data_IF_501375820988
#
_entry.id   IF_501375820988
#
_cell.length_a   1.000
_cell.length_b   1.000
_cell.length_c   1.000
_cell.angle_alpha   90.00
_cell.angle_beta   90.00
_cell.angle_gamma   90.00
#
_symmetry.space_group_name_H-M   'P 1'
#
loop_
_entity.id
_entity.type
_entity.pdbx_description
1 polymer ?
#
# COMPACT_ATOMS: atom_id res chain seq x y z
N UNK A 1 -0.35 -28.46 -16.36
CA UNK A 1 -0.72 -28.90 -15.13
C UNK A 1 -1.31 -27.33 -14.53
N UNK A 2 -2.56 -27.97 -14.05
CA UNK A 2 -3.16 -26.51 -13.51
C UNK A 2 -2.89 -26.01 -12.12
N UNK A 3 -2.61 -25.53 -11.69
CA UNK A 3 -2.46 -25.31 -10.75
C UNK A 3 -4.01 -24.33 -9.61
N UNK A 4 -3.87 -25.20 -8.79
CA UNK A 4 -5.64 -25.02 -8.32
C UNK A 4 -4.94 -24.22 -7.55
N UNK A 5 -5.62 -23.17 -6.76
CA UNK A 5 -4.96 -22.06 -5.49
C UNK A 5 -5.88 -22.80 -4.40
N UNK A 6 -5.79 -23.27 -3.19
CA UNK A 6 -5.75 -23.73 -2.15
C UNK A 6 -5.80 -22.58 -0.85
N UNK A 7 -7.12 -22.59 -0.14
CA UNK A 7 -6.88 -21.46 1.14
C UNK A 7 -5.89 -22.17 1.59
N UNK A 8 -5.28 -21.43 2.23
CA UNK A 8 -3.90 -21.53 3.45
C UNK A 8 -4.82 -21.17 4.87
N UNK A 9 -4.11 -21.96 5.87
CA UNK A 9 -4.25 -21.82 7.15
C UNK A 9 -3.94 -21.20 8.09
N UNK A 10 -2.95 -19.58 7.45
CA UNK A 10 -2.28 -18.57 8.31
C UNK A 10 -3.03 -17.13 8.40
N UNK A 11 -4.76 -17.03 7.99
CA UNK A 11 -4.63 -16.36 8.12
C UNK A 11 -4.62 -14.70 7.22
N UNK A 12 -3.27 -15.08 6.28
CA UNK A 12 -2.98 -14.11 5.29
C UNK A 12 -4.27 -14.16 4.29
N UNK A 13 -4.40 -13.07 3.28
CA UNK A 13 -5.09 -12.98 2.33
C UNK A 13 -3.89 -12.31 1.21
N UNK A 14 -4.45 -12.94 -0.04
CA UNK A 14 -3.16 -12.21 -1.01
C UNK A 14 -4.61 -11.51 -2.17
N UNK A 15 -4.48 -10.45 -2.72
CA UNK A 15 -5.23 -9.65 -3.72
C UNK A 15 -4.84 -8.77 -4.71
N UNK A 16 -5.00 -8.32 -5.68
CA UNK A 16 -4.91 -7.02 -5.97
C UNK A 16 -5.29 -5.85 -5.86
N UNK A 17 -4.33 -5.26 -5.25
CA UNK A 17 -4.61 -3.55 -4.41
C UNK A 17 -4.84 -2.76 -5.89
N UNK A 18 -4.74 -2.52 -6.95
CA UNK A 18 -4.47 -1.41 -7.74
C UNK A 18 -5.87 -0.73 -8.15
N UNK A 19 -6.35 0.35 -7.52
CA UNK A 19 -7.74 0.95 -7.63
C UNK A 19 -7.98 1.14 -8.98
N UNK A 20 -6.96 1.26 -10.06
CA UNK A 20 -7.16 1.55 -11.08
C UNK A 20 -7.74 0.79 -12.15
N UNK A 21 -8.06 -0.23 -11.75
CA UNK A 21 -8.35 -2.03 -12.47
C UNK A 21 -7.45 -2.17 -13.51
N UNK A 22 -7.37 -3.82 -14.03
CA UNK A 22 -7.08 -4.24 -15.08
C UNK A 22 -7.07 -3.22 -16.40
N UNK A 23 -5.72 -3.14 -17.18
CA UNK A 23 -5.72 -2.31 -18.16
C UNK A 23 -6.19 -3.08 -19.46
N UNK A 24 -5.92 -4.69 -18.78
CA UNK A 24 -6.27 -5.37 -20.19
C UNK A 24 -7.41 -6.25 -19.80
N UNK A 25 -9.08 -6.41 -20.42
CA UNK A 25 -9.92 -6.84 -19.92
C UNK A 25 -10.17 -8.10 -20.02
N UNK A 26 -9.14 -8.43 -21.08
CA UNK A 26 -9.85 -9.74 -21.47
C UNK A 26 -8.79 -11.14 -20.92
N UNK A 27 -7.23 -10.23 -20.64
CA UNK A 27 -6.21 -10.76 -20.17
C UNK A 27 -5.54 -10.44 -18.93
N UNK A 28 -6.26 -9.41 -18.10
CA UNK A 28 -6.11 -9.04 -16.93
C UNK A 28 -4.99 -7.92 -16.48
N UNK A 29 -3.94 -7.86 -15.51
CA UNK A 29 -2.57 -7.39 -15.27
C UNK A 29 -1.87 -7.77 -16.37
N UNK A 30 -0.76 -6.90 -16.81
CA UNK A 30 0.11 -7.15 -17.95
C UNK A 30 1.50 -7.18 -17.19
N UNK A 31 1.66 -7.11 -15.71
CA UNK A 31 2.72 -7.22 -14.97
C UNK A 31 2.49 -7.45 -13.78
N UNK A 32 2.92 -7.98 -12.39
CA UNK A 32 2.86 -8.10 -10.96
C UNK A 32 2.84 -6.90 -10.27
N UNK A 33 3.87 -5.86 -10.88
CA UNK A 33 3.93 -4.32 -10.44
C UNK A 33 2.37 -3.82 -10.95
N UNK A 34 1.64 -3.66 -11.69
CA UNK A 34 0.77 -3.21 -12.40
C UNK A 34 -0.49 -3.65 -11.65
N UNK A 35 -0.31 -4.98 -10.96
CA UNK A 35 -1.59 -5.39 -9.90
C UNK A 35 -1.14 -5.18 -8.77
N UNK A 36 -0.35 -4.28 -8.29
CA UNK A 36 0.14 -4.20 -6.95
C UNK A 36 -0.58 -5.01 -5.77
N UNK A 37 -0.10 -6.32 -6.27
CA UNK A 37 -0.73 -7.27 -5.38
C UNK A 37 -0.20 -7.44 -3.89
N UNK A 38 -1.38 -7.26 -3.23
CA UNK A 38 -0.77 -7.07 -1.65
C UNK A 38 -1.41 -8.45 -1.05
N UNK A 39 -0.47 -8.61 0.23
CA UNK A 39 -0.85 -9.94 1.17
C UNK A 39 -0.62 -9.63 2.62
N UNK A 40 -1.63 -9.17 2.83
CA UNK A 40 -1.87 -8.73 4.31
C UNK A 40 -2.61 -9.77 5.15
N UNK A 41 -2.75 -9.55 6.56
CA UNK A 41 -3.06 -10.33 7.75
C UNK A 41 -4.66 -9.47 7.81
N UNK A 42 -5.49 -10.37 8.86
CA UNK A 42 -6.76 -9.90 9.33
C UNK A 42 -7.23 -8.09 9.83
N UNK A 43 -6.13 -7.61 10.22
CA UNK A 43 -6.24 -6.56 10.62
C UNK A 43 -5.96 -5.49 9.24
N UNK A 44 -4.90 -5.99 8.78
CA UNK A 44 -4.18 -4.67 7.08
C UNK A 44 -5.85 -4.79 6.33
N UNK A 45 -6.52 -5.97 6.47
CA UNK A 45 -7.71 -6.28 5.80
C UNK A 45 -9.07 -5.08 5.89
N UNK A 46 -9.20 -5.37 7.59
CA UNK A 46 -9.97 -4.22 7.98
C UNK A 46 -9.44 -2.87 7.36
N UNK A 47 -8.28 -2.62 7.68
CA UNK A 47 -8.10 -1.04 7.20
C UNK A 47 -8.15 -0.98 5.78
N UNK A 48 -7.64 -1.57 4.91
CA UNK A 48 -8.41 -1.88 3.70
C UNK A 48 -9.57 -1.77 3.10
N UNK A 49 -10.21 -2.02 3.60
CA UNK A 49 -11.76 -1.80 3.76
C UNK A 49 -12.30 -0.79 4.39
N UNK A 50 -11.66 0.06 5.32
CA UNK A 50 -12.18 1.13 6.01
C UNK A 50 -11.96 2.35 4.83
N UNK A 51 -10.44 2.58 4.42
CA UNK A 51 -9.74 2.91 3.32
C UNK A 51 -10.80 3.42 2.30
N UNK A 52 -11.20 2.23 1.55
CA UNK A 52 -12.02 2.21 0.36
C UNK A 52 -13.34 2.41 0.50
N UNK A 53 -14.24 2.84 2.03
CA UNK A 53 -15.27 2.93 1.97
C UNK A 53 -15.29 4.52 2.72
N UNK A 54 -14.14 5.35 3.39
CA UNK A 54 -13.91 6.24 3.63
C UNK A 54 -14.00 6.63 5.39
N UNK A 55 -13.98 5.27 6.11
CA UNK A 55 -14.70 5.27 7.20
C UNK A 55 -13.36 5.19 8.36
N UNK A 56 -13.43 5.41 9.41
CA UNK A 56 -12.20 5.32 10.42
C UNK A 56 -11.91 3.84 10.41
N UNK A 57 -10.39 3.47 10.40
CA UNK A 57 -10.03 1.94 10.91
C UNK A 57 -10.33 1.75 12.29
N UNK A 58 -11.06 0.53 13.09
CA UNK A 58 -10.87 0.03 14.07
C UNK A 58 -10.04 -1.35 14.18
N UNK A 59 -8.89 -1.21 14.89
CA UNK A 59 -7.79 -2.53 14.30
C UNK A 59 -7.96 -2.91 16.17
N UNK A 60 -7.97 -4.15 15.91
CA UNK A 60 -7.84 -4.79 17.53
C UNK A 60 -5.78 -4.65 18.36
N UNK A 61 -5.46 -4.70 16.82
CA UNK A 61 -3.92 -4.99 17.11
C UNK A 61 -3.34 -4.24 15.62
N UNK A 62 -1.75 -3.90 15.27
CA UNK A 62 -1.42 -3.50 14.46
C UNK A 62 -1.50 -4.63 13.50
N UNK A 63 -1.72 -4.30 12.25
CA UNK A 63 -2.45 -5.08 10.64
C UNK A 63 -0.46 -4.90 9.75
N UNK A 64 -0.51 -5.90 9.47
CA UNK A 64 0.68 -6.02 8.53
C UNK A 64 0.64 -6.59 6.66
N UNK A 65 0.92 -5.60 6.01
CA UNK A 65 1.10 -6.23 4.90
C UNK A 65 1.95 -6.09 4.03
N UNK A 66 2.44 -7.39 2.69
CA UNK A 66 3.28 -7.52 2.09
C UNK A 66 2.75 -6.86 0.61
N UNK A 67 3.58 -5.52 -0.02
CA UNK A 67 3.40 -5.13 -1.19
C UNK A 67 4.90 -5.43 -1.94
N UNK A 68 5.29 -6.79 -1.92
CA UNK A 68 6.44 -7.39 -3.18
C UNK A 68 6.54 -6.64 -4.61
N UNK A 69 5.68 -6.61 -4.72
CA UNK A 69 6.01 -6.12 -6.30
C UNK A 69 5.51 -4.16 -6.45
N UNK A 70 5.60 -3.96 -5.48
CA UNK A 70 5.24 -2.05 -5.11
C UNK A 70 4.15 -1.49 -5.28
N UNK A 71 3.92 -0.69 -5.56
CA UNK A 71 2.62 0.17 -5.97
C UNK A 71 3.09 1.28 -7.11
N UNK A 72 2.23 1.44 -8.01
CA UNK A 72 1.94 2.26 -9.36
C UNK A 72 1.63 3.83 -8.74
N UNK A 73 2.42 4.55 -8.96
CA UNK A 73 1.96 5.72 -9.27
C UNK A 73 1.49 6.86 -8.09
N UNK A 74 1.54 6.69 -6.95
CA UNK A 74 0.87 7.06 -5.55
C UNK A 74 1.21 8.67 -5.27
N UNK A 75 0.24 9.32 -4.44
CA UNK A 75 0.67 10.83 -3.93
C UNK A 75 0.90 10.11 -2.12
N UNK A 76 1.89 10.84 -1.60
CA UNK A 76 2.46 9.97 -0.33
C UNK A 76 1.33 10.67 0.76
N UNK A 77 1.26 11.90 0.72
CA UNK A 77 0.38 12.83 1.01
C UNK A 77 -1.16 12.40 1.33
N UNK A 78 -1.52 12.64 0.27
CA UNK A 78 -3.13 12.38 -0.21
C UNK A 78 -4.01 11.40 -0.76
N UNK A 79 -4.43 10.84 -0.07
CA UNK A 79 -5.22 9.41 -0.33
C UNK A 79 -6.11 9.54 -1.71
N UNK A 80 -6.13 8.28 -2.80
CA UNK A 80 -6.61 8.33 -3.80
C UNK A 80 -6.95 9.23 -5.05
N UNK A 81 -5.34 9.95 -4.99
CA UNK A 81 -5.24 10.98 -6.01
C UNK A 81 -4.38 9.73 -7.12
N UNK A 82 -5.65 10.07 -8.37
CA UNK A 82 -4.86 8.94 -9.28
C UNK A 82 -4.04 9.46 -10.05
N UNK A 83 -3.40 10.22 -10.15
CA UNK A 83 -2.60 10.97 -11.25
C UNK A 83 -1.73 11.79 -11.03
N UNK A 84 -0.50 12.18 -11.64
CA UNK A 84 0.43 13.02 -11.22
C UNK A 84 -0.20 14.63 -11.44
N UNK A 85 -0.90 14.43 -12.79
CA UNK A 85 -1.80 15.62 -12.95
C UNK A 85 -2.73 16.69 -12.06
N UNK A 86 -3.32 15.63 -11.27
CA UNK A 86 -4.63 15.80 -10.12
C UNK A 86 -3.62 16.49 -8.61
N UNK A 87 -1.83 15.45 -8.68
CA UNK A 87 -1.23 16.02 -7.83
C UNK A 87 -0.69 17.32 -7.34
N UNK A 88 -1.18 18.03 -5.95
CA UNK A 88 -0.90 19.13 -5.80
C UNK A 88 0.55 19.94 -5.35
N UNK A 89 1.58 18.65 -5.46
CA UNK A 89 3.08 18.82 -4.95
C UNK A 89 4.05 17.36 -5.26
N UNK A 90 4.47 17.75 -6.52
CA UNK A 90 5.07 17.06 -6.93
C UNK A 90 5.93 16.33 -6.26
N UNK A 91 6.69 16.64 -5.09
CA UNK A 91 7.48 15.61 -4.49
C UNK A 91 6.95 14.74 -3.47
N UNK A 92 5.73 15.08 -3.68
CA UNK A 92 4.99 13.60 -2.61
C UNK A 92 4.69 12.38 -3.56
N UNK A 93 5.00 12.89 -5.00
CA UNK A 93 4.89 11.57 -5.91
C UNK A 93 5.65 10.30 -5.90
N UNK A 94 5.61 9.07 -6.15
CA UNK A 94 5.99 7.76 -5.61
C UNK A 94 5.52 6.56 -6.78
N UNK A 95 6.74 6.24 -7.27
CA UNK A 95 6.66 4.75 -8.06
C UNK A 95 7.49 4.04 -7.13
N UNK A 96 7.16 2.92 -6.06
CA UNK A 96 7.55 2.26 -5.11
C UNK A 96 7.92 1.27 -6.17
N UNK A 97 8.91 0.18 -5.30
CA UNK A 97 9.61 -0.83 -4.98
C UNK A 97 9.02 -2.04 -4.37
N UNK A 98 9.34 -2.87 -3.83
CA UNK A 98 8.77 -4.02 -2.63
C UNK A 98 8.84 -3.35 -1.11
N UNK A 99 8.10 -3.38 -0.50
CA UNK A 99 8.02 -3.13 0.76
C UNK A 99 6.80 -3.64 1.44
N UNK A 100 7.04 -3.18 3.20
CA UNK A 100 5.75 -3.62 4.16
C UNK A 100 5.69 -2.41 4.75
N UNK A 101 4.07 -2.78 4.72
CA UNK A 101 3.26 -1.83 5.42
C UNK A 101 2.50 -2.31 6.89
N UNK A 102 2.55 -1.72 7.85
CA UNK A 102 2.29 -1.22 9.26
C UNK A 102 1.00 -0.45 9.34
N UNK A 103 -0.11 -0.79 9.34
CA UNK A 103 -0.99 -0.35 9.88
C UNK A 103 -1.42 -0.20 11.56
N UNK A 104 -1.03 0.72 12.27
CA UNK A 104 -1.35 0.97 13.84
C UNK A 104 -2.61 0.92 13.71
N UNK A 105 -2.90 -0.01 15.51
CA UNK A 105 -3.95 0.43 15.82
C UNK A 105 -4.20 1.72 16.54
N UNK A 106 -2.92 1.89 17.20
CA UNK A 106 -2.95 3.87 17.37
C UNK A 106 -2.44 4.80 16.63
N UNK A 107 -2.56 5.15 15.67
CA UNK A 107 -1.60 6.53 14.62
C UNK A 107 -0.82 7.05 15.32
N UNK A 108 -0.85 7.58 16.63
CA UNK A 108 -0.28 8.29 17.56
C UNK A 108 1.04 7.63 18.23
N UNK A 109 1.11 6.43 17.87
CA UNK A 109 2.12 5.30 17.96
C UNK A 109 3.08 5.73 16.60
N UNK A 110 2.95 6.52 15.99
CA UNK A 110 4.07 6.76 14.42
C UNK A 110 4.07 8.04 14.28
N UNK A 111 4.19 8.64 15.78
CA UNK A 111 5.06 10.21 16.13
C UNK A 111 6.52 10.15 15.97
N UNK A 112 6.71 10.82 15.14
CA UNK A 112 8.24 11.07 15.22
C UNK A 112 9.16 9.92 13.74
N UNK A 113 8.24 9.74 12.96
CA UNK A 113 8.56 8.94 11.84
C UNK A 113 8.16 10.07 10.81
N UNK A 114 9.67 9.92 9.83
CA UNK A 114 9.53 10.89 8.38
C UNK A 114 8.70 10.80 7.99
N UNK A 115 8.13 12.08 7.20
CA UNK A 115 7.49 11.72 5.76
C UNK A 115 8.10 11.76 4.46
N UNK A 116 9.88 11.92 4.63
CA UNK A 116 10.30 12.03 3.62
C UNK A 116 10.77 10.43 3.15
N UNK A 117 9.68 9.95 2.10
CA UNK A 117 10.08 8.65 1.68
C UNK A 117 11.72 8.65 1.10
N UNK A 118 12.27 9.82 0.93
CA UNK A 118 13.64 9.31 0.17
C UNK A 118 14.71 8.96 1.57
N UNK A 119 14.50 9.54 2.64
CA UNK A 119 15.69 9.33 3.46
C UNK A 119 16.12 8.13 3.82
N UNK A 120 15.30 7.03 3.24
CA UNK A 120 15.57 5.40 3.69
C UNK A 120 15.17 4.67 4.40
N UNK A 121 14.82 5.49 5.78
CA UNK A 121 13.99 4.29 6.94
C UNK A 121 12.78 4.25 6.61
N UNK A 122 11.49 3.52 7.38
CA UNK A 122 10.37 3.84 7.53
C UNK A 122 10.13 5.06 7.80
N UNK A 123 9.06 5.24 6.92
CA UNK A 123 8.42 6.68 6.88
C UNK A 123 6.57 6.49 7.06
N UNK A 124 6.12 8.05 6.84
CA UNK A 124 5.10 7.91 6.99
C UNK A 124 4.32 8.01 5.72
N UNK A 125 2.72 7.62 5.54
CA UNK A 125 2.31 7.88 4.41
C UNK A 125 0.92 8.20 5.19
N UNK A 126 0.35 9.51 4.12
CA UNK A 126 -0.71 10.20 4.50
C UNK A 126 -0.74 10.36 6.06
N UNK A 127 0.20 10.86 6.11
CA UNK A 127 0.38 11.67 7.47
C UNK A 127 -0.77 12.91 7.99
N UNK A 128 -1.33 12.84 8.89
CA UNK A 128 -2.72 13.93 9.52
C UNK A 128 -4.03 13.20 9.19
N UNK A 129 -3.99 12.01 8.36
CA UNK A 129 -4.86 11.39 8.23
C UNK A 129 -5.13 10.36 9.08
N UNK A 130 -6.79 9.79 9.37
CA UNK A 130 -6.72 8.90 9.61
C UNK A 130 -6.25 7.35 9.06
N UNK A 131 -5.58 7.28 7.79
CA UNK A 131 -4.98 6.47 7.41
C UNK A 131 -3.52 6.27 7.35
N UNK A 132 -2.84 7.42 8.46
CA UNK A 132 -1.74 7.55 8.31
C UNK A 132 -1.15 5.62 8.83
N UNK A 133 0.03 5.02 8.21
CA UNK A 133 0.55 4.11 7.98
C UNK A 133 1.87 4.16 7.73
N UNK A 134 2.66 3.39 8.42
CA UNK A 134 4.43 2.80 7.90
C UNK A 134 4.46 2.58 6.66
N UNK A 135 4.79 3.02 5.80
CA UNK A 135 6.00 2.41 4.35
C UNK A 135 7.61 2.04 5.31
N UNK A 136 7.58 0.36 5.15
CA UNK A 136 8.92 -0.21 5.26
C UNK A 136 9.48 -0.25 4.15
N UNK A 137 10.09 0.49 3.63
CA UNK A 137 11.25 0.01 2.33
C UNK A 137 12.10 -1.18 2.20
N UNK A 138 11.87 -2.24 1.56
CA UNK A 138 12.90 -3.41 1.74
C UNK A 138 13.94 -3.18 -0.12
N UNK A 139 14.42 -4.39 0.12
CA UNK A 139 15.61 -4.50 -1.25
C UNK A 139 14.40 -3.73 -2.45
N UNK A 140 15.47 -2.86 -3.13
CA UNK A 140 14.46 -2.38 -4.41
C UNK A 140 13.59 -1.62 -4.01
N UNK A 141 13.42 -0.91 -3.16
CA UNK A 141 12.19 0.18 -3.36
C UNK A 141 11.91 0.95 -3.70
N UNK A 142 13.95 1.80 -4.21
CA UNK A 142 13.32 2.95 -5.53
C UNK A 142 13.11 2.47 -6.76
N UNK A 143 13.13 1.41 -7.40
CA UNK A 143 13.21 0.84 -8.54
C UNK A 143 12.75 1.45 -10.00
N UNK A 144 11.76 1.72 -9.41
CA UNK A 144 10.48 2.55 -10.42
C UNK A 144 10.67 3.68 -10.34
N UNK A 145 10.93 4.49 -9.39
CA UNK A 145 11.18 5.59 -8.74
C UNK A 145 12.33 6.47 -10.32
N UNK A 146 11.35 7.27 -10.45
CA UNK A 146 12.43 8.32 -11.96
C UNK A 146 12.82 9.97 -11.30
#
# INVERSE_FOLDING_TARGET
>A
MTTILCQGTNGWTAMAANPRGMSDIENGWKTPHEAMPMVGDGQSLKWVKTFMSGTKPELDFDGFAWMLHGDMDEDNSTPIVMSKAEDKDPNQWIESGPYLMLMPKDPATLAGYTTDFNEGPPYLMFSETQYAHLMIPIEDYYKYQQ
#
